data_IF_865624374416
#
_entry.id   IF_865624374416
#
_cell.length_a   1.000
_cell.length_b   1.000
_cell.length_c   1.000
_cell.angle_alpha   90.00
_cell.angle_beta   90.00
_cell.angle_gamma   90.00
#
_symmetry.space_group_name_H-M   'P 1'
#
loop_
_entity.id
_entity.type
_entity.pdbx_description
1 polymer ?
#
# COMPACT_ATOMS: atom_id res chain seq x y z
N UNK A 1 -10.93 36.41 10.19
CA UNK A 1 -10.06 36.27 9.41
C UNK A 1 -8.82 35.49 9.68
N UNK A 2 -8.07 36.29 10.55
CA UNK A 2 -6.78 35.29 11.22
C UNK A 2 -7.46 33.70 12.04
N UNK A 3 -8.41 33.81 12.63
CA UNK A 3 -8.65 32.51 13.49
C UNK A 3 -9.26 31.23 12.27
N UNK A 4 -9.71 31.53 10.68
CA UNK A 4 -10.05 30.27 10.33
C UNK A 4 -9.22 30.37 9.60
N UNK A 5 -8.12 30.94 9.00
CA UNK A 5 -6.62 30.70 8.30
C UNK A 5 -5.83 29.71 8.96
N UNK A 6 -5.84 30.09 10.88
CA UNK A 6 -5.01 29.05 11.57
C UNK A 6 -5.58 27.49 11.88
N UNK A 7 -7.04 27.52 11.69
CA UNK A 7 -8.32 26.62 11.42
C UNK A 7 -7.77 25.50 10.30
N UNK A 8 -7.97 26.34 8.98
CA UNK A 8 -7.24 25.54 7.85
C UNK A 8 -5.98 25.22 7.69
N UNK A 9 -5.03 25.69 8.03
CA UNK A 9 -3.79 24.92 7.88
C UNK A 9 -3.42 24.00 8.87
N UNK A 10 -3.99 23.99 10.15
CA UNK A 10 -4.09 22.64 10.78
C UNK A 10 -4.70 21.59 10.23
N UNK A 11 -6.08 22.02 9.94
CA UNK A 11 -6.69 20.95 9.45
C UNK A 11 -6.03 20.20 7.91
N UNK A 12 -5.22 21.13 7.14
CA UNK A 12 -4.18 20.43 6.07
C UNK A 12 -3.06 19.96 6.41
N UNK A 13 -2.62 20.31 7.88
CA UNK A 13 -1.34 19.21 8.47
C UNK A 13 -2.09 17.96 8.62
N UNK A 14 -2.86 17.97 8.99
CA UNK A 14 -3.48 16.67 9.71
C UNK A 14 -3.65 15.79 8.74
N UNK A 15 -4.39 16.93 7.87
CA UNK A 15 -4.53 15.56 6.23
C UNK A 15 -3.34 15.30 5.18
N UNK A 16 -2.17 16.01 5.34
CA UNK A 16 -1.39 15.65 4.95
C UNK A 16 -0.14 14.33 5.80
N UNK A 17 -0.37 14.55 7.17
CA UNK A 17 0.08 13.51 7.87
C UNK A 17 -0.61 12.49 7.83
N UNK A 18 -2.20 12.52 8.12
CA UNK A 18 -3.09 11.33 7.51
C UNK A 18 -2.86 10.34 6.38
N UNK A 19 -2.74 11.25 5.16
CA UNK A 19 -2.41 10.70 3.84
C UNK A 19 -1.05 10.00 3.58
N UNK A 20 -0.24 10.53 4.31
CA UNK A 20 1.74 10.13 3.82
C UNK A 20 1.23 8.81 5.08
N UNK A 21 0.39 8.56 6.08
CA UNK A 21 0.44 7.17 7.32
C UNK A 21 -0.24 6.03 6.00
N UNK A 22 -1.05 6.99 5.52
CA UNK A 22 -2.00 5.74 4.32
C UNK A 22 -0.92 5.28 3.79
N UNK A 23 -0.31 6.40 3.06
CA UNK A 23 0.45 5.66 1.58
C UNK A 23 1.73 5.33 2.03
N UNK A 24 2.52 5.37 3.12
CA UNK A 24 2.93 4.06 4.01
C UNK A 24 2.91 2.80 4.30
N UNK A 25 1.56 2.81 4.72
CA UNK A 25 0.78 1.61 5.13
C UNK A 25 0.67 0.52 4.11
N UNK A 26 0.03 1.18 2.39
CA UNK A 26 -0.17 0.61 1.16
C UNK A 26 1.34 0.14 0.79
N UNK A 27 2.59 1.33 1.19
CA UNK A 27 3.64 0.88 0.13
C UNK A 27 4.28 -1.20 1.11
N UNK A 28 4.07 -0.62 2.54
CA UNK A 28 4.44 -1.23 3.58
C UNK A 28 3.95 -2.92 3.17
N UNK A 29 2.81 -2.67 2.51
CA UNK A 29 1.88 -3.89 2.76
C UNK A 29 2.30 -4.77 1.27
N UNK A 30 2.44 -3.24 0.01
CA UNK A 30 2.73 -4.09 -1.20
C UNK A 30 4.28 -4.56 -1.20
N UNK A 31 5.27 -4.12 0.17
CA UNK A 31 6.44 -5.03 0.18
C UNK A 31 6.16 -6.25 0.76
N UNK A 32 5.72 -6.27 1.73
CA UNK A 32 5.33 -7.82 2.13
C UNK A 32 4.65 -8.73 1.12
N UNK A 33 3.57 -8.20 0.24
CA UNK A 33 2.74 -8.78 -0.68
C UNK A 33 3.94 -9.21 -1.62
N UNK A 34 5.04 -8.25 -2.10
CA UNK A 34 6.24 -8.64 -2.88
C UNK A 34 7.16 -9.61 -2.85
N UNK A 35 7.50 -9.94 -1.17
CA UNK A 35 8.03 -10.84 -0.36
C UNK A 35 7.80 -12.35 -0.70
N UNK A 36 6.21 -11.92 -0.69
CA UNK A 36 5.54 -13.36 -0.30
C UNK A 36 5.46 -14.21 -2.14
N UNK A 37 5.29 -13.21 -3.21
CA UNK A 37 5.35 -13.17 -3.65
C UNK A 37 6.49 -14.07 -4.94
N UNK A 38 7.88 -13.06 -4.47
CA UNK A 38 9.39 -13.20 -5.33
C UNK A 38 9.88 -13.80 -3.63
N UNK A 39 10.03 -14.96 -3.09
CA UNK A 39 10.91 -15.61 -1.81
C UNK A 39 12.13 -15.85 -2.21
N UNK A 40 13.22 -15.35 -1.14
CA UNK A 40 14.57 -15.16 -1.37
C UNK A 40 15.45 -16.61 -1.88
N UNK A 41 14.46 -17.57 -1.57
CA UNK A 41 14.68 -19.16 -2.30
C UNK A 41 14.36 -19.50 -3.67
N UNK A 42 14.13 -18.00 -4.37
CA UNK A 42 13.44 -18.51 -5.64
C UNK A 42 12.40 -18.99 -6.14
N UNK A 43 11.99 -18.39 -7.89
CA UNK A 43 10.91 -19.18 -8.16
C UNK A 43 9.37 -17.96 -7.47
N UNK A 44 8.45 -18.16 -8.53
CA UNK A 44 7.24 -17.39 -7.87
C UNK A 44 6.20 -18.26 -7.32
N UNK A 45 5.83 -17.60 -5.97
CA UNK A 45 4.90 -18.25 -4.99
C UNK A 45 3.38 -17.68 -5.40
N UNK A 46 2.76 -17.81 -4.31
CA UNK A 46 1.02 -17.53 -4.61
C UNK A 46 0.59 -15.66 -4.54
N UNK A 47 0.17 -16.12 -5.96
CA UNK A 47 -0.23 -13.85 -6.10
C UNK A 47 -1.77 -14.15 -5.17
N UNK A 48 -1.47 -14.25 -3.94
CA UNK A 48 -3.10 -14.39 -3.06
C UNK A 48 -3.34 -12.70 -2.70
N UNK A 49 -4.72 -12.30 -2.11
CA UNK A 49 -4.69 -11.14 -1.10
C UNK A 49 -3.66 -11.37 0.22
N UNK A 50 -3.17 -10.56 0.28
CA UNK A 50 -2.35 -9.44 2.03
C UNK A 50 -3.44 -8.49 1.98
N UNK A 51 -3.68 -8.97 3.39
CA UNK A 51 -4.33 -8.01 4.49
C UNK A 51 -3.76 -7.97 5.79
N UNK A 52 -3.38 -6.32 5.99
CA UNK A 52 -2.72 -6.07 7.30
C UNK A 52 -3.69 -5.71 8.09
N UNK A 53 -4.48 -6.01 8.86
CA UNK A 53 -5.53 -5.70 9.80
C UNK A 53 -5.74 -4.76 10.26
N UNK A 54 -4.02 -4.59 11.13
CA UNK A 54 -3.55 -3.80 12.25
C UNK A 54 -2.27 -3.48 12.12
N UNK A 55 -1.27 -2.16 11.57
CA UNK A 55 0.02 -2.16 12.05
C UNK A 55 0.39 -2.00 13.68
N UNK A 56 1.41 -2.58 13.91
CA UNK A 56 1.59 -2.22 15.26
C UNK A 56 3.43 -1.29 15.59
N UNK A 57 3.54 -0.94 14.41
CA UNK A 57 4.38 -0.12 14.75
C UNK A 57 3.96 1.85 14.93
N UNK A 58 4.39 1.99 15.89
CA UNK A 58 4.10 3.74 16.00
C UNK A 58 3.31 4.31 15.07
N UNK A 59 3.97 5.17 14.35
CA UNK A 59 4.14 5.33 12.73
C UNK A 59 2.99 5.16 12.29
N UNK A 60 2.25 3.70 12.18
CA UNK A 60 1.22 3.51 11.19
C UNK A 60 -0.06 2.84 12.26
N UNK A 61 0.07 3.03 13.64
CA UNK A 61 -0.90 2.66 14.86
C UNK A 61 -2.37 3.47 13.97
N UNK A 62 -3.04 2.28 14.47
CA UNK A 62 -4.76 2.83 13.69
C UNK A 62 -4.83 2.96 12.20
N UNK A 63 -3.64 2.21 11.77
CA UNK A 63 -3.96 1.96 10.16
C UNK A 63 -3.67 0.46 9.73
N UNK A 64 -4.56 0.26 8.44
CA UNK A 64 -4.52 -1.24 7.83
C UNK A 64 -4.51 -1.28 6.71
N UNK A 65 -4.35 -2.06 5.79
CA UNK A 65 -3.53 -2.10 4.52
C UNK A 65 -4.17 -3.60 3.80
N UNK A 66 -4.46 -3.50 2.43
CA UNK A 66 -4.60 -4.55 1.83
C UNK A 66 -4.36 -4.42 0.35
N UNK A 67 -3.84 -5.99 -0.09
CA UNK A 67 -2.94 -5.79 -1.57
C UNK A 67 -4.05 -6.74 -2.14
N UNK A 68 -4.53 -6.67 -3.25
CA UNK A 68 -5.11 -7.26 -4.44
C UNK A 68 -3.87 -7.89 -4.89
N UNK A 69 -3.56 -8.78 -5.80
CA UNK A 69 -2.63 -9.24 -6.99
C UNK A 69 -3.37 -9.68 -7.88
N UNK A 70 -3.09 -9.53 -9.42
CA UNK A 70 -3.51 -10.17 -10.31
C UNK A 70 -2.59 -11.01 -11.15
N UNK A 71 -2.56 -11.77 -11.72
CA UNK A 71 -1.32 -12.29 -13.09
C UNK A 71 -1.74 -12.21 -14.65
N UNK A 72 -0.97 -11.81 -15.18
CA UNK A 72 -1.23 -11.75 -15.96
C UNK A 72 -0.17 -12.25 -17.24
N UNK A 73 -0.75 -13.40 -17.99
CA UNK A 73 0.16 -14.11 -19.17
C UNK A 73 0.58 -13.34 -19.85
N UNK A 74 1.77 -12.87 -20.35
CA UNK A 74 2.61 -12.19 -21.58
C UNK A 74 3.29 -13.28 -22.42
N UNK A 75 2.43 -13.78 -23.21
CA UNK A 75 3.08 -14.88 -24.27
C UNK A 75 4.20 -14.24 -25.39
N UNK A 76 4.45 -12.63 -25.54
CA UNK A 76 5.09 -12.19 -25.73
C UNK A 76 6.72 -12.34 -25.59
N UNK A 77 6.64 -12.27 -24.27
CA UNK A 77 7.55 -11.85 -23.01
C UNK A 77 8.22 -13.83 -22.49
N UNK A 78 7.52 -14.31 -22.68
CA UNK A 78 7.15 -16.13 -22.07
C UNK A 78 7.00 -15.59 -20.95
N UNK A 79 6.46 -14.81 -20.06
CA UNK A 79 6.59 -14.06 -18.40
C UNK A 79 5.23 -13.37 -18.02
N UNK A 80 5.17 -13.62 -16.66
CA UNK A 80 4.21 -13.71 -16.01
C UNK A 80 3.98 -11.94 -15.68
N UNK A 81 3.57 -10.87 -15.92
CA UNK A 81 3.03 -9.75 -15.03
C UNK A 81 2.35 -10.05 -13.78
N UNK A 82 2.74 -9.61 -13.08
CA UNK A 82 2.05 -9.84 -11.90
C UNK A 82 1.36 -8.06 -11.41
N UNK A 83 0.54 -7.67 -11.19
CA UNK A 83 -0.24 -6.36 -11.26
C UNK A 83 -0.69 -6.35 -9.45
N UNK A 84 -0.31 -5.96 -8.77
CA UNK A 84 -0.35 -5.29 -7.50
C UNK A 84 -0.88 -3.70 -7.20
N UNK A 85 -2.32 -4.22 -6.15
CA UNK A 85 -3.48 -2.83 -6.40
C UNK A 85 -2.99 -2.64 -4.67
N UNK A 86 -2.66 -2.34 -4.04
CA UNK A 86 -2.62 -2.08 -2.33
C UNK A 86 -3.16 -0.76 -2.22
N UNK A 87 -3.73 -0.88 -1.04
CA UNK A 87 -4.78 0.23 -0.40
C UNK A 87 -4.36 0.35 0.94
N UNK A 88 -3.81 1.24 1.69
CA UNK A 88 -3.73 1.66 3.08
C UNK A 88 -4.43 3.00 3.60
N UNK A 89 -5.16 2.37 4.31
CA UNK A 89 -6.44 2.97 5.45
C UNK A 89 -5.79 3.76 6.66
N UNK A 90 -5.78 4.73 7.18
CA UNK A 90 -5.67 5.14 8.56
C UNK A 90 -6.70 5.84 9.12
N UNK A 91 -7.26 5.82 10.84
CA UNK A 91 -7.51 6.60 11.08
C UNK A 91 -7.18 7.74 11.88
N UNK A 92 -7.59 9.06 11.84
CA UNK A 92 -7.10 9.85 12.56
C UNK A 92 -8.13 10.88 13.37
N UNK A 93 -9.10 10.91 14.18
CA UNK A 93 -10.09 11.55 14.99
C UNK A 93 -11.01 10.64 14.58
N UNK A 94 -11.71 11.52 13.29
CA UNK A 94 -12.90 11.26 12.87
C UNK A 94 -13.29 10.94 11.59
N UNK A 95 -11.48 10.94 11.22
CA UNK A 95 -11.43 10.92 9.10
C UNK A 95 -10.85 10.23 9.11
N UNK A 96 -11.24 9.33 8.26
CA UNK A 96 -10.46 8.36 7.74
C UNK A 96 -9.72 8.50 6.45
N UNK A 97 -8.20 8.15 6.87
CA UNK A 97 -7.43 8.34 5.03
C UNK A 97 -6.76 7.48 4.40
N UNK A 98 -7.18 7.70 3.30
CA UNK A 98 -6.97 6.25 1.66
C UNK A 98 -5.74 6.59 0.90
N UNK A 99 -5.27 5.54 0.85
CA UNK A 99 -4.34 5.77 -0.41
C UNK A 99 -4.29 4.72 -1.26
N UNK A 100 -4.12 4.59 -2.53
CA UNK A 100 -4.24 3.36 -3.45
C UNK A 100 -2.69 3.87 -3.81
N UNK A 101 -1.96 2.42 -4.55
CA UNK A 101 -0.71 2.33 -5.07
C UNK A 101 -0.72 0.61 -6.00
N UNK A 102 -0.57 1.25 -7.13
CA UNK A 102 -0.59 0.06 -8.38
C UNK A 102 1.19 0.09 -8.46
N UNK A 103 1.43 -1.41 -8.64
CA UNK A 103 2.94 -2.01 -8.53
C UNK A 103 2.53 -3.02 -9.40
N UNK A 104 3.25 -3.41 -10.13
CA UNK A 104 3.90 -4.17 -11.61
C UNK A 104 5.45 -4.78 -11.32
N UNK A 105 5.25 -6.25 -11.12
CA UNK A 105 6.56 -6.95 -11.31
C UNK A 105 6.22 -7.96 -12.08
N UNK A 106 7.60 -8.42 -13.06
CA UNK A 106 7.36 -9.98 -13.68
C UNK A 106 8.30 -11.21 -12.90
N UNK A 107 8.06 -12.18 -13.17
CA UNK A 107 9.05 -13.43 -13.43
C UNK A 107 10.06 -12.97 -14.80
N UNK A 108 10.06 -12.62 -15.62
CA UNK A 108 11.01 -12.69 -16.54
C UNK A 108 12.41 -12.53 -15.97
N UNK A 109 13.10 -13.39 -16.16
CA UNK A 109 14.63 -13.19 -16.08
C UNK A 109 15.45 -12.03 -17.08
N UNK A 110 15.41 -11.22 -16.30
CA UNK A 110 16.76 -10.57 -17.24
C UNK A 110 18.01 -11.59 -17.91
#
# INVERSE_FOLDING_TARGET
>A
ALYSLFGSASSATVANVGGARANFAAKSATQEALLKLFPVGGGVADCSVTTIPAFDSEGLRNCSAEVSCAEIVVTELSATLYRLEAEGSCELGTETYTRRILTEATDAND
#
